data_IF_718332285053
#
_entry.id   IF_718332285053
#
_cell.length_a   1.000
_cell.length_b   1.000
_cell.length_c   1.000
_cell.angle_alpha   90.00
_cell.angle_beta   90.00
_cell.angle_gamma   90.00
#
_symmetry.space_group_name_H-M   'P 1'
#
loop_
_entity.id
_entity.type
_entity.pdbx_description
1 polymer ?
#
# COMPACT_ATOMS: atom_id res chain seq x y z
N UNK A 1 -13.31 -27.91 -7.93
CA UNK A 1 -13.32 -29.47 -8.98
C UNK A 1 -14.70 -29.79 -8.74
N UNK A 2 -15.33 -30.26 -7.67
CA UNK A 2 -17.19 -30.71 -8.02
C UNK A 2 -18.03 -29.78 -8.59
N UNK A 3 -18.05 -28.08 -8.38
CA UNK A 3 -18.70 -27.48 -8.83
C UNK A 3 -18.53 -27.20 -10.34
N UNK A 4 -16.99 -26.92 -10.64
CA UNK A 4 -16.82 -27.07 -12.42
C UNK A 4 -17.40 -28.74 -13.15
N UNK A 5 -17.15 -29.68 -12.27
CA UNK A 5 -17.73 -30.86 -12.77
C UNK A 5 -19.35 -30.83 -13.13
N UNK A 6 -20.27 -29.92 -12.04
CA UNK A 6 -21.62 -30.21 -12.02
C UNK A 6 -22.26 -28.48 -12.83
N UNK A 7 -20.54 -28.14 -13.38
CA UNK A 7 -21.60 -27.23 -14.69
C UNK A 7 -22.03 -25.45 -14.00
N UNK A 8 -21.32 -25.59 -12.48
CA UNK A 8 -21.93 -24.38 -11.77
C UNK A 8 -20.92 -23.23 -12.38
N UNK A 9 -20.97 -21.86 -12.32
CA UNK A 9 -20.28 -21.04 -12.62
C UNK A 9 -19.16 -20.61 -11.63
N UNK A 10 -18.04 -20.59 -12.02
CA UNK A 10 -17.39 -20.25 -10.57
C UNK A 10 -16.22 -19.30 -10.99
N UNK A 11 -15.57 -18.29 -9.61
CA UNK A 11 -14.60 -17.65 -10.00
C UNK A 11 -13.95 -17.64 -8.93
N UNK A 12 -12.41 -17.14 -9.12
CA UNK A 12 -11.30 -16.81 -7.99
C UNK A 12 -12.07 -15.84 -6.95
N UNK A 13 -10.73 -15.93 -5.58
CA UNK A 13 -11.21 -14.90 -5.22
C UNK A 13 -10.89 -13.60 -5.71
N UNK A 14 -9.83 -13.35 -6.24
CA UNK A 14 -9.38 -11.71 -7.19
C UNK A 14 -10.52 -11.49 -8.06
N UNK A 15 -11.08 -12.50 -9.04
CA UNK A 15 -11.93 -12.10 -9.69
C UNK A 15 -13.35 -11.53 -8.74
N UNK A 16 -14.09 -11.99 -7.74
CA UNK A 16 -14.76 -11.66 -7.17
C UNK A 16 -14.50 -10.15 -6.79
N UNK A 17 -13.40 -10.07 -5.80
CA UNK A 17 -12.57 -8.88 -5.41
C UNK A 17 -12.93 -7.59 -6.88
N UNK A 18 -12.38 -7.90 -7.61
CA UNK A 18 -12.13 -7.07 -8.96
C UNK A 18 -13.73 -6.77 -9.11
N UNK A 19 -14.62 -7.52 -9.31
CA UNK A 19 -15.99 -7.25 -9.39
C UNK A 19 -16.92 -6.46 -8.75
N UNK A 20 -16.75 -6.51 -7.42
CA UNK A 20 -16.68 -5.42 -5.87
C UNK A 20 -16.13 -4.37 -6.39
N UNK A 21 -15.45 -4.37 -6.40
CA UNK A 21 -14.59 -2.98 -6.79
C UNK A 21 -15.18 -2.02 -8.28
N UNK A 22 -16.06 -2.42 -8.59
CA UNK A 22 -16.86 -1.64 -9.68
C UNK A 22 -18.26 -0.90 -9.13
N UNK A 23 -18.28 -1.51 -7.66
CA UNK A 23 -19.53 -0.29 -7.47
C UNK A 23 -19.15 0.68 -6.12
N UNK A 24 -17.75 0.58 -6.38
CA UNK A 24 -16.86 2.00 -6.05
C UNK A 24 -16.21 3.10 -6.71
N UNK A 25 -16.66 4.45 -6.42
CA UNK A 25 -16.35 5.06 -7.17
C UNK A 25 -14.72 5.19 -7.52
N UNK A 26 -13.71 5.17 -6.15
CA UNK A 26 -12.26 5.07 -5.77
C UNK A 26 -12.32 3.75 -4.98
N UNK A 27 -11.13 2.94 -5.75
CA UNK A 27 -10.66 1.79 -5.59
C UNK A 27 -8.83 2.46 -5.66
N UNK A 28 -8.89 1.78 -4.39
CA UNK A 28 -7.16 2.07 -4.25
C UNK A 28 -6.64 0.78 -3.89
N UNK A 29 -5.39 0.22 -4.47
CA UNK A 29 -4.40 -0.97 -4.41
C UNK A 29 -3.24 -0.81 -4.21
N UNK A 30 -2.62 -1.63 -3.27
CA UNK A 30 -1.57 -1.19 -2.86
C UNK A 30 -0.74 -2.61 -3.30
N UNK A 31 0.44 -2.40 -4.69
CA UNK A 31 0.49 -3.35 -4.83
C UNK A 31 2.43 -3.00 -4.88
N UNK A 32 3.02 -4.17 -4.54
CA UNK A 32 4.39 -4.44 -4.30
C UNK A 32 5.21 -5.48 -4.11
N UNK A 33 6.14 -6.24 -4.22
CA UNK A 33 6.96 -7.28 -3.40
C UNK A 33 6.69 -7.39 -2.07
N UNK A 34 6.96 -6.53 -1.71
CA UNK A 34 7.17 -6.14 -0.09
C UNK A 34 6.30 -4.24 0.53
N UNK A 35 5.74 -4.46 2.00
CA UNK A 35 5.23 -3.90 2.12
C UNK A 35 3.65 -3.17 1.89
N UNK A 36 3.00 -3.94 1.30
CA UNK A 36 1.64 -4.45 0.67
C UNK A 36 0.70 -3.99 2.10
N UNK A 37 0.45 -4.96 2.75
CA UNK A 37 -0.19 -4.80 4.71
C UNK A 37 0.03 -3.86 4.94
N UNK A 38 1.03 -3.41 5.34
CA UNK A 38 1.92 -1.96 6.12
C UNK A 38 0.91 -1.20 5.73
N UNK A 39 1.30 -0.40 4.15
CA UNK A 39 0.58 0.51 3.87
C UNK A 39 -0.87 0.44 3.41
N UNK A 40 -1.46 -0.74 2.95
CA UNK A 40 -2.81 -0.49 2.89
C UNK A 40 -3.23 -0.41 4.30
N UNK A 41 -2.34 -0.97 5.54
CA UNK A 41 -3.12 -0.77 7.15
C UNK A 41 -2.63 0.96 7.40
N UNK A 42 -1.68 1.60 7.05
CA UNK A 42 -1.46 3.00 7.06
C UNK A 42 -2.45 3.98 6.30
N UNK A 43 -2.83 3.53 5.25
CA UNK A 43 -4.16 4.42 4.57
C UNK A 43 -5.10 3.66 5.31
N UNK A 44 -5.53 2.99 5.79
CA UNK A 44 -6.62 2.70 6.64
C UNK A 44 -6.40 3.19 7.82
N UNK A 45 -5.81 3.66 9.06
CA UNK A 45 -5.65 4.32 10.03
C UNK A 45 -6.13 5.73 9.42
N UNK A 46 -5.19 5.69 8.95
CA UNK A 46 -5.69 7.86 7.80
C UNK A 46 -6.84 7.90 7.94
N UNK A 47 -7.72 7.14 6.78
CA UNK A 47 -8.81 7.05 6.62
C UNK A 47 -9.79 6.97 7.58
N UNK A 48 -10.05 6.42 8.83
CA UNK A 48 -9.96 5.98 10.05
C UNK A 48 -10.31 7.56 11.12
N UNK A 49 -9.17 8.50 10.70
CA UNK A 49 -8.55 9.20 11.67
C UNK A 49 -9.68 10.40 10.71
N UNK A 50 -9.60 10.03 9.14
CA UNK A 50 -10.05 11.06 8.41
C UNK A 50 -11.82 10.99 8.56
N UNK A 51 -12.57 9.77 9.51
CA UNK A 51 -13.53 9.64 9.26
C UNK A 51 -14.22 9.42 7.98
N UNK A 52 -13.56 8.93 7.17
CA UNK A 52 -13.72 9.07 5.92
C UNK A 52 -14.62 7.77 5.33
N UNK A 53 -14.65 6.63 6.54
CA UNK A 53 -15.79 5.57 6.49
C UNK A 53 -15.65 4.03 5.14
N UNK A 54 -14.03 4.34 4.84
CA UNK A 54 -13.84 3.01 3.55
C UNK A 54 -13.98 1.25 3.63
N UNK A 55 -14.45 0.75 2.69
CA UNK A 55 -14.27 -0.87 2.79
C UNK A 55 -12.85 -1.10 2.66
N UNK A 56 -12.82 -1.64 3.33
CA UNK A 56 -11.32 -2.35 3.47
C UNK A 56 -11.14 -3.77 3.29
N UNK A 57 -10.00 -4.03 2.80
CA UNK A 57 -9.79 -5.17 2.26
C UNK A 57 -8.08 -5.52 2.51
N UNK A 58 -7.21 -5.93 3.79
CA UNK A 58 -6.21 -6.10 4.08
C UNK A 58 -5.51 -7.50 4.22
N UNK A 59 -4.07 -7.85 4.01
CA UNK A 59 -3.76 -9.10 4.34
C UNK A 59 -3.45 -9.57 5.74
N UNK A 60 -3.28 -8.75 6.35
CA UNK A 60 -3.07 -9.16 7.89
C UNK A 60 -4.39 -8.67 8.80
N UNK A 61 -4.44 -8.75 9.86
CA UNK A 61 -5.45 -8.39 10.86
C UNK A 61 -4.77 -7.25 11.43
N UNK A 62 -5.87 -6.37 11.32
CA UNK A 62 -5.48 -4.94 11.71
C UNK A 62 -6.72 -4.84 12.94
N UNK A 63 -6.14 -4.47 14.36
CA UNK A 63 -6.76 -4.29 15.35
C UNK A 63 -8.07 -2.81 15.42
N UNK A 64 -7.83 -1.76 14.83
CA UNK A 64 -8.86 -0.78 14.43
C UNK A 64 -9.72 -1.64 13.13
N UNK A 65 -9.65 -2.29 13.24
CA UNK A 65 -11.09 -3.02 12.27
C UNK A 65 -11.50 -3.98 12.66
N UNK A 66 -11.21 -4.52 13.56
CA UNK A 66 -11.17 -5.96 14.50
C UNK A 66 -11.33 -7.04 13.13
N UNK A 67 -10.52 -7.29 12.30
CA UNK A 67 -9.67 -8.15 11.26
C UNK A 67 -9.48 -7.63 9.95
N UNK A 68 -8.91 -7.87 9.12
CA UNK A 68 -8.73 -8.04 7.88
C UNK A 68 -10.05 -7.54 7.10
N UNK A 69 -10.67 -7.34 7.17
CA UNK A 69 -12.07 -6.93 5.98
C UNK A 69 -12.58 -6.07 6.84
N UNK A 70 -12.95 -4.80 6.62
CA UNK A 70 -14.44 -3.79 7.16
C UNK A 70 -14.88 -3.22 5.71
N UNK A 71 -16.61 -3.39 5.85
CA UNK A 71 -17.36 -2.96 4.79
C UNK A 71 -18.35 -1.39 5.33
N UNK A 72 -17.52 -0.41 4.80
CA UNK A 72 -17.56 0.97 5.09
C UNK A 72 -19.12 1.32 4.23
N UNK A 73 -19.18 2.67 4.47
CA UNK A 73 -20.48 3.24 3.31
C UNK A 73 -20.39 4.15 2.63
N UNK A 74 -18.86 4.55 2.88
CA UNK A 74 -18.57 5.43 1.31
C UNK A 74 -18.08 4.65 -0.09
N UNK A 75 -17.69 5.50 -0.86
CA UNK A 75 -17.94 4.73 -2.41
C UNK A 75 -15.80 4.67 -2.12
N UNK A 76 -15.27 4.79 -1.52
CA UNK A 76 -14.32 4.43 -1.22
C UNK A 76 -13.77 2.83 -1.38
N UNK A 77 -12.68 2.02 -1.75
CA UNK A 77 -12.36 0.46 -1.61
C UNK A 77 -10.60 0.84 -1.22
N UNK A 78 -10.19 0.30 -0.60
CA UNK A 78 -8.47 0.17 -0.07
C UNK A 78 -8.35 -1.13 -0.16
N UNK A 79 -7.43 -1.89 -0.87
CA UNK A 79 -7.04 -3.34 -0.71
C UNK A 79 -5.93 -3.44 -0.85
N UNK A 80 -5.32 -4.69 -0.34
CA UNK A 80 -3.91 -5.29 -0.89
C UNK A 80 -4.12 -6.37 -2.70
N UNK A 81 -2.82 -5.26 -3.79
CA UNK A 81 -3.04 -6.21 -4.34
C UNK A 81 -1.44 -7.22 -4.84
N UNK A 82 -2.20 -8.44 -5.12
CA UNK A 82 -0.61 -9.29 -4.74
C UNK A 82 -0.18 -9.96 -6.23
N UNK A 83 0.44 -9.86 -6.69
CA UNK A 83 1.12 -9.86 -8.35
C UNK A 83 1.48 -11.25 -8.24
N UNK A 84 1.34 -12.14 -7.23
CA UNK A 84 1.37 -13.59 -7.62
C UNK A 84 0.08 -14.20 -8.30
N UNK A 85 0.41 -15.00 -9.14
CA UNK A 85 -0.51 -15.71 -10.03
C UNK A 85 -1.44 -14.38 -11.22
N UNK A 86 -0.07 -13.27 -11.00
CA UNK A 86 -1.18 -12.64 -11.61
C UNK A 86 -2.50 -11.71 -11.38
N UNK A 87 -3.00 -12.36 -9.62
CA UNK A 87 -4.24 -11.90 -9.36
C UNK A 87 -4.96 -10.48 -9.29
N UNK A 88 -3.50 -9.38 -9.31
CA UNK A 88 -4.22 -7.96 -9.30
C UNK A 88 -4.55 -7.60 -10.23
N UNK A 89 -4.33 -8.71 -11.45
CA UNK A 89 -4.64 -8.59 -12.86
C UNK A 89 -6.41 -8.30 -13.49
N UNK A 90 -7.16 -9.33 -12.32
CA UNK A 90 -8.35 -8.74 -12.20
C UNK A 90 -9.23 -7.90 -11.47
N UNK A 91 -8.26 -6.34 -11.07
CA UNK A 91 -8.95 -5.97 -9.98
C UNK A 91 -9.56 -4.57 -11.25
N UNK A 92 -10.29 -4.23 -10.99
CA UNK A 92 -10.38 -2.61 -11.39
C UNK A 92 -9.96 -1.04 -10.76
N UNK A 93 -8.84 -0.90 -10.80
CA UNK A 93 -8.29 0.35 -10.32
C UNK A 93 -8.70 1.60 -10.38
N UNK A 94 -8.58 2.88 -9.88
CA UNK A 94 -8.68 4.44 -10.36
C UNK A 94 -7.38 4.84 -9.45
N UNK A 95 -6.97 3.94 -8.05
CA UNK A 95 -5.51 4.62 -8.06
C UNK A 95 -4.70 3.12 -7.62
N UNK A 96 -3.40 3.36 -8.07
CA UNK A 96 -2.21 1.94 -8.02
C UNK A 96 -1.55 2.61 -7.17
N UNK A 97 -0.97 2.06 -6.11
CA UNK A 97 0.48 2.16 -5.57
C UNK A 97 1.30 1.32 -6.09
N UNK A 98 2.64 1.22 -6.30
CA UNK A 98 3.75 0.55 -6.64
C UNK A 98 5.01 0.66 -5.49
N UNK A 99 5.10 -0.19 -4.59
CA UNK A 99 5.91 0.15 -3.60
C UNK A 99 7.23 -0.43 -3.98
N UNK A 100 7.68 -1.77 -4.85
CA UNK A 100 8.92 -1.66 -4.87
C UNK A 100 8.58 -2.81 -5.97
N UNK A 101 9.51 -3.65 -6.67
CA UNK A 101 9.78 -4.63 -7.71
C UNK A 101 10.59 -5.05 -7.61
N UNK A 102 10.53 -6.45 -7.19
CA UNK A 102 11.68 -7.71 -6.44
C UNK A 102 11.40 -8.92 -7.05
N UNK A 103 12.75 -9.33 -7.44
CA UNK A 103 12.08 -10.71 -7.69
C UNK A 103 11.81 -11.97 -6.68
N UNK A 104 10.37 -12.20 -6.67
CA UNK A 104 10.16 -13.57 -5.70
C UNK A 104 9.11 -14.15 -6.51
N UNK A 105 8.35 -15.11 -5.80
CA UNK A 105 7.58 -15.95 -6.71
C UNK A 105 7.90 -16.48 -7.88
N UNK A 106 9.36 -16.78 -7.84
CA UNK A 106 10.01 -17.68 -9.21
C UNK A 106 9.45 -18.95 -9.42
N UNK A 107 8.68 -19.66 -8.61
CA UNK A 107 7.23 -20.43 -8.98
C UNK A 107 6.79 -20.20 -9.86
N UNK A 108 6.34 -19.59 -10.25
CA UNK A 108 5.22 -18.43 -11.13
C UNK A 108 5.56 -17.37 -12.15
N UNK A 109 6.74 -16.69 -11.68
CA UNK A 109 7.14 -16.14 -12.86
C UNK A 109 8.51 -16.84 -13.11
N UNK A 110 9.12 -16.35 -14.59
CA UNK A 110 10.19 -17.13 -15.48
C UNK A 110 11.72 -16.06 -14.59
N UNK A 111 12.13 -14.69 -14.92
CA UNK A 111 12.48 -14.42 -14.48
C UNK A 111 12.41 -12.49 -13.80
N UNK A 112 12.87 -11.56 -13.20
CA UNK A 112 12.74 -10.36 -13.05
C UNK A 112 11.81 -9.34 -13.99
N UNK A 113 11.92 -9.35 -15.11
CA UNK A 113 11.56 -9.12 -16.60
C UNK A 113 10.10 -9.32 -16.59
N UNK A 114 9.51 -10.80 -16.43
CA UNK A 114 8.57 -11.32 -16.43
C UNK A 114 7.80 -10.41 -15.33
N UNK A 115 8.06 -10.30 -14.20
CA UNK A 115 7.67 -9.87 -12.78
C UNK A 115 7.09 -8.09 -13.30
N UNK A 116 8.22 -7.78 -13.56
CA UNK A 116 8.00 -6.33 -14.29
C UNK A 116 7.33 -5.88 -15.04
N UNK A 117 6.70 -6.52 -16.29
CA UNK A 117 5.94 -7.01 -17.11
C UNK A 117 4.57 -6.82 -16.50
N UNK A 118 4.63 -7.63 -15.52
CA UNK A 118 3.05 -7.99 -14.76
C UNK A 118 2.69 -6.86 -14.29
N UNK A 119 3.70 -5.82 -13.67
CA UNK A 119 3.04 -4.67 -12.81
C UNK A 119 3.07 -3.45 -13.85
N UNK A 120 3.60 -3.34 -15.08
CA UNK A 120 3.27 -2.34 -15.74
C UNK A 120 2.06 -2.92 -16.64
N UNK A 121 1.07 -4.18 -16.92
CA UNK A 121 0.31 -4.51 -16.76
C UNK A 121 -0.88 -4.40 -15.82
N UNK A 122 -0.78 -4.27 -14.89
CA UNK A 122 -1.10 -3.52 -13.73
C UNK A 122 -1.72 -2.42 -13.81
N UNK A 123 -0.37 -1.44 -14.03
CA UNK A 123 -0.72 -0.10 -14.27
C UNK A 123 -1.48 -0.06 -15.68
N UNK A 124 -1.86 -0.73 -16.77
CA UNK A 124 -2.01 -0.65 -17.84
C UNK A 124 -3.24 -0.64 -17.29
N UNK A 125 -4.14 -0.82 -16.38
CA UNK A 125 -5.53 -1.18 -15.87
C UNK A 125 -6.51 0.39 -15.35
N UNK A 126 -5.21 0.98 -15.25
CA UNK A 126 -6.08 2.56 -14.57
C UNK A 126 -6.59 3.39 -15.83
N UNK A 127 -7.28 3.60 -15.37
CA UNK A 127 -8.34 4.67 -16.78
C UNK A 127 -7.54 5.85 -16.99
N UNK A 128 -7.71 6.72 -17.76
CA UNK A 128 -7.30 8.09 -18.11
C UNK A 128 -6.80 9.20 -17.19
N UNK A 129 -8.53 8.83 -16.53
CA UNK A 129 -8.35 9.75 -15.09
C UNK A 129 -8.17 9.18 -13.74
N UNK A 130 -7.24 7.90 -14.06
CA UNK A 130 -6.35 7.28 -12.70
C UNK A 130 -5.34 7.43 -12.16
N UNK A 131 -5.02 7.29 -10.80
CA UNK A 131 -3.45 7.67 -10.12
C UNK A 131 -2.86 6.77 -10.15
N UNK A 132 -1.39 6.76 -10.69
CA UNK A 132 -0.31 6.04 -10.17
C UNK A 132 0.42 6.83 -9.26
N UNK A 133 0.47 5.82 -8.16
CA UNK A 133 1.71 6.11 -7.03
C UNK A 133 2.98 5.46 -7.14
N UNK A 134 3.94 6.01 -7.60
CA UNK A 134 5.55 4.92 -7.94
C UNK A 134 6.49 5.56 -7.04
N UNK A 135 7.43 4.38 -6.74
CA UNK A 135 8.62 4.23 -5.86
C UNK A 135 9.22 4.41 -7.20
N UNK A 136 10.04 6.16 -7.15
CA UNK A 136 11.40 6.30 -7.92
C UNK A 136 12.98 5.43 -7.39
N UNK A 137 12.73 4.51 -6.68
CA UNK A 137 14.12 3.59 -6.08
C UNK A 137 13.43 2.71 -6.88
N UNK A 138 12.69 2.31 -7.43
CA UNK A 138 12.97 0.64 -8.46
C UNK A 138 13.30 1.41 -9.86
N UNK A 139 13.99 0.41 -10.27
CA UNK A 139 15.40 0.71 -11.35
C UNK A 139 14.10 0.70 -12.44
N UNK A 140 14.79 2.13 -13.44
CA UNK A 140 13.40 2.07 -14.22
C UNK A 140 12.35 2.11 -14.51
N UNK A 141 11.94 3.11 -13.46
CA UNK A 141 10.69 2.92 -12.47
C UNK A 141 9.60 3.89 -13.94
N UNK A 142 10.02 4.40 -14.61
CA UNK A 142 9.15 5.12 -15.92
C UNK A 142 8.56 4.24 -16.77
N UNK A 143 9.19 3.07 -17.30
CA UNK A 143 8.97 2.01 -17.69
C UNK A 143 7.16 1.31 -17.45
N UNK A 144 7.04 1.79 -16.31
CA UNK A 144 5.86 1.23 -15.90
C UNK A 144 4.23 1.92 -16.22
N UNK A 145 4.77 3.37 -17.04
CA UNK A 145 3.72 3.83 -16.86
C UNK A 145 3.89 4.87 -18.45
N UNK A 146 5.28 4.66 -18.61
CA UNK A 146 4.85 5.34 -20.07
C UNK A 146 4.30 5.14 -21.41
N UNK A 147 3.78 4.12 -21.16
CA UNK A 147 2.57 3.97 -21.84
C UNK A 147 1.17 4.27 -21.67
N UNK A 148 0.60 4.92 -20.71
CA UNK A 148 -0.43 5.56 -19.87
C UNK A 148 -0.25 6.44 -20.07
N UNK A 149 -1.91 7.18 -19.76
CA UNK A 149 -2.00 8.48 -19.60
C UNK A 149 -2.66 8.82 -18.22
N UNK A 150 -2.45 8.12 -17.41
CA UNK A 150 -2.85 7.92 -16.16
C UNK A 150 -1.77 9.33 -15.07
N UNK A 151 -2.77 10.28 -13.96
CA UNK A 151 -1.75 10.53 -13.30
C UNK A 151 -0.59 10.03 -12.61
N UNK A 152 0.82 10.44 -12.52
CA UNK A 152 1.87 9.87 -11.79
C UNK A 152 2.18 11.06 -10.79
N UNK A 153 2.29 10.02 -9.59
CA UNK A 153 2.61 10.84 -8.10
C UNK A 153 3.76 9.85 -7.94
N UNK A 154 4.93 10.55 -7.82
CA UNK A 154 6.09 9.88 -7.45
C UNK A 154 6.18 10.11 -5.61
N UNK A 155 7.26 8.97 -5.11
CA UNK A 155 7.67 8.95 -4.07
C UNK A 155 9.02 8.26 -4.01
N UNK A 156 9.61 8.74 -2.95
CA UNK A 156 11.16 7.62 -3.21
C UNK A 156 12.46 8.35 -2.27
N UNK A 157 13.66 7.88 -2.09
CA UNK A 157 14.11 8.34 -1.22
C UNK A 157 15.34 9.49 -1.85
N UNK A 158 15.04 9.94 -2.86
CA UNK A 158 15.65 11.00 -3.72
C UNK A 158 15.07 11.86 -3.82
N UNK A 159 14.65 13.51 -3.14
CA UNK A 159 13.92 14.35 -3.27
C UNK A 159 13.82 15.24 -4.81
N UNK A 160 14.90 14.85 -5.78
CA UNK A 160 15.08 15.52 -7.29
C UNK A 160 14.42 14.26 -8.06
N UNK A 161 13.99 13.34 -7.68
CA UNK A 161 13.08 12.30 -8.49
C UNK A 161 11.66 12.40 -8.09
N UNK A 162 11.48 12.45 -6.84
CA UNK A 162 10.35 12.42 -6.15
C UNK A 162 9.38 13.49 -5.31
N UNK A 163 8.02 13.28 -5.88
CA UNK A 163 7.25 14.64 -5.20
C UNK A 163 7.26 14.06 -4.04
N UNK A 164 7.63 13.01 -3.28
CA UNK A 164 7.01 13.28 -1.75
C UNK A 164 8.27 12.31 -1.40
N UNK A 165 9.46 12.63 -0.39
CA UNK A 165 9.98 12.20 -0.34
C UNK A 165 10.63 12.45 1.70
N UNK A 166 11.65 12.10 2.33
CA UNK A 166 11.99 12.39 3.84
C UNK A 166 13.08 12.69 3.83
N UNK A 167 13.31 13.71 4.80
CA UNK A 167 14.52 14.21 5.59
C UNK A 167 14.92 14.09 6.50
N UNK A 168 15.60 14.23 7.23
CA UNK A 168 16.21 14.19 8.85
C UNK A 168 15.31 13.35 9.30
N UNK A 169 15.69 11.83 8.96
CA UNK A 169 15.03 10.62 9.42
C UNK A 169 16.01 10.51 11.00
N UNK A 170 15.13 10.22 12.07
CA UNK A 170 15.38 10.12 13.48
C UNK A 170 14.58 9.15 13.81
N UNK A 171 15.44 8.28 14.59
CA UNK A 171 14.96 6.79 15.57
C UNK A 171 15.17 6.95 17.15
N UNK A 172 14.19 6.50 17.61
CA UNK A 172 14.05 6.79 19.18
C UNK A 172 14.94 5.43 19.82
N UNK A 173 14.86 4.81 20.78
CA UNK A 173 15.24 3.70 21.64
C UNK A 173 14.90 2.53 21.32
N UNK A 174 13.08 2.63 20.34
CA UNK A 174 12.56 1.55 20.25
C UNK A 174 12.90 1.12 18.28
N UNK A 175 13.38 2.12 17.73
CA UNK A 175 13.73 2.44 16.50
C UNK A 175 12.77 2.60 15.63
N UNK A 176 11.77 3.33 16.44
CA UNK A 176 10.10 3.84 15.70
C UNK A 176 10.80 5.27 14.87
N UNK A 177 10.58 5.62 13.64
CA UNK A 177 10.99 6.92 13.43
C UNK A 177 10.37 7.98 12.95
N UNK A 178 11.19 8.96 13.29
CA UNK A 178 10.75 10.74 12.61
C UNK A 178 11.03 11.01 11.74
N UNK A 179 10.60 11.81 10.64
CA UNK A 179 11.32 12.51 9.78
C UNK A 179 10.60 14.06 9.51
N UNK A 180 11.13 14.46 8.56
CA UNK A 180 10.84 16.23 7.75
C UNK A 180 10.10 15.44 6.38
N UNK A 181 8.83 15.75 6.44
CA UNK A 181 7.90 15.17 4.82
C UNK A 181 8.47 16.29 4.04
N UNK A 182 9.06 16.11 2.86
CA UNK A 182 9.48 16.98 1.62
C UNK A 182 8.06 16.94 0.56
N UNK A 183 7.59 17.24 -0.03
CA UNK A 183 6.67 17.50 -1.05
C UNK A 183 7.46 18.77 -2.33
N UNK A 184 7.38 18.02 -3.50
CA UNK A 184 8.07 18.87 -4.91
C UNK A 184 9.59 19.50 -3.57
N UNK A 185 10.13 19.17 -3.03
CA UNK A 185 11.40 19.17 -2.70
C UNK A 185 10.99 20.33 -1.24
N UNK A 186 10.21 20.94 -0.68
CA UNK A 186 9.53 21.70 0.23
C UNK A 186 8.82 20.94 1.16
N UNK A 187 9.96 21.51 2.52
CA UNK A 187 9.78 21.06 4.04
C UNK A 187 8.07 21.26 4.10
N UNK A 188 7.59 19.77 4.46
CA UNK A 188 6.05 19.90 4.68
C UNK A 188 5.56 19.84 6.26
N UNK A 189 6.48 19.90 7.21
CA UNK A 189 6.14 19.66 7.97
C UNK A 189 6.86 17.64 8.35
N UNK A 190 6.58 17.14 10.09
CA UNK A 190 6.83 16.37 10.93
C UNK A 190 6.08 15.21 10.99
N UNK A 191 6.54 14.11 10.58
CA UNK A 191 5.65 13.35 10.19
C UNK A 191 6.39 12.07 11.59
N UNK A 192 5.94 11.56 12.11
CA UNK A 192 6.06 10.55 13.42
C UNK A 192 5.12 8.94 13.39
N UNK A 193 6.43 8.17 13.13
CA UNK A 193 5.47 6.64 13.41
C UNK A 193 5.74 6.19 14.28
N UNK A 194 4.58 5.11 14.46
CA UNK A 194 4.51 4.19 15.66
C UNK A 194 5.11 3.46 15.55
N UNK A 195 5.80 2.27 13.96
CA UNK A 195 6.21 1.41 14.08
C UNK A 195 7.95 1.41 13.66
N UNK A 196 8.27 0.62 14.19
CA UNK A 196 10.01 0.59 13.42
C UNK A 196 10.30 0.35 12.73
N UNK A 197 11.83 0.50 11.77
CA UNK A 197 12.14 0.72 10.85
C UNK A 197 12.22 1.47 9.30
N UNK A 198 13.37 1.78 8.75
CA UNK A 198 13.24 2.98 7.67
C UNK A 198 12.54 2.66 6.64
N UNK A 199 11.95 1.31 6.02
CA UNK A 199 11.23 0.81 5.25
C UNK A 199 9.54 1.33 5.65
N UNK A 200 9.66 1.59 6.96
CA UNK A 200 8.36 2.18 7.08
C UNK A 200 8.29 3.41 7.17
N UNK A 201 9.25 4.52 7.08
CA UNK A 201 9.52 5.65 6.29
C UNK A 201 9.17 5.72 4.84
N UNK A 202 9.59 4.84 4.09
CA UNK A 202 9.18 4.72 2.82
C UNK A 202 7.27 4.49 2.26
N UNK A 203 7.17 3.50 3.05
CA UNK A 203 5.76 3.06 3.05
C UNK A 203 4.73 4.03 3.62
N UNK A 204 4.93 4.71 4.47
CA UNK A 204 3.99 5.78 5.14
C UNK A 204 4.03 7.22 4.15
N UNK A 205 5.46 7.31 3.39
CA UNK A 205 5.47 8.26 2.13
C UNK A 205 4.57 7.72 0.75
N UNK A 206 4.61 6.83 0.77
CA UNK A 206 3.51 6.24 -0.63
C UNK A 206 2.12 6.34 0.01
N UNK A 207 1.80 5.57 1.58
CA UNK A 207 0.32 6.20 2.30
C UNK A 207 -0.36 7.43 2.06
N UNK A 208 0.82 8.60 2.41
CA UNK A 208 0.89 9.90 2.48
C UNK A 208 0.15 10.46 0.92
N UNK A 209 1.02 9.98 0.22
CA UNK A 209 0.71 10.53 -1.35
C UNK A 209 -0.34 10.28 -1.88
N UNK A 210 -1.14 8.95 -1.77
CA UNK A 210 -2.40 8.30 -2.08
C UNK A 210 -3.27 9.15 -0.72
N UNK A 211 -3.23 9.29 0.13
CA UNK A 211 -4.16 10.08 0.89
C UNK A 211 -4.06 11.33 0.72
N UNK A 212 -3.49 12.00 0.47
CA UNK A 212 -3.59 13.65 -0.17
C UNK A 212 -3.85 13.72 -1.39
N UNK A 213 -3.96 12.92 -2.66
CA UNK A 213 -4.43 12.54 -3.41
C UNK A 213 -6.38 12.43 -3.15
N UNK A 214 -6.35 11.43 -2.41
CA UNK A 214 -8.19 11.40 -1.61
C UNK A 214 -8.34 12.83 -1.14
N UNK A 215 -7.90 13.90 -0.95
CA UNK A 215 -8.35 15.16 -0.10
C UNK A 215 -7.89 14.69 1.43
N UNK A 216 -7.53 14.05 1.56
CA UNK A 216 -7.33 13.93 3.18
C UNK A 216 -6.37 15.09 3.76
N UNK A 217 -7.00 15.39 5.08
CA UNK A 217 -5.87 16.54 5.25
C UNK A 217 -4.92 16.22 5.87
N UNK A 218 -3.54 17.34 6.07
CA UNK A 218 -2.58 16.34 6.27
C UNK A 218 -2.43 16.33 8.15
N UNK A 219 -3.73 17.09 9.13
CA UNK A 219 -3.33 16.44 10.18
C UNK A 219 -4.37 15.20 10.57
N UNK A 220 -5.09 15.13 9.46
CA UNK A 220 -5.69 13.61 9.53
C UNK A 220 -4.81 12.67 9.86
N UNK A 221 -3.43 12.80 8.37
CA UNK A 221 -2.68 11.83 8.00
C UNK A 221 -1.68 11.51 9.22
N UNK A 222 -1.37 12.58 9.86
CA UNK A 222 -0.77 12.70 10.79
C UNK A 222 -0.85 11.97 12.18
N UNK A 223 -2.10 12.04 11.98
CA UNK A 223 -2.80 11.26 13.74
C UNK A 223 -2.78 10.15 12.97
N UNK A 224 -3.49 9.05 11.58
CA UNK A 224 -3.63 8.17 11.31
C UNK A 224 -2.40 7.49 11.47
N UNK A 225 -1.19 7.77 11.06
CA UNK A 225 0.56 7.22 10.87
C UNK A 225 0.32 6.83 12.60
N UNK A 226 0.48 8.17 13.58
CA UNK A 226 1.11 7.72 14.69
C UNK A 226 -0.28 6.77 15.30
N UNK A 227 -1.70 6.61 14.83
CA UNK A 227 -2.48 5.46 15.52
C UNK A 227 -1.28 3.89 14.70
N UNK A 228 -1.30 4.06 13.91
CA UNK A 228 -0.92 2.51 13.28
C UNK A 228 0.58 2.16 14.11
N UNK A 229 0.14 0.93 14.64
CA UNK A 229 0.97 0.13 15.85
C UNK A 229 1.40 -0.82 15.22
N UNK A 230 1.17 -1.48 14.37
CA UNK A 230 1.38 -2.33 12.96
C UNK A 230 0.09 -3.08 13.10
N UNK A 231 0.36 -4.55 12.32
CA UNK A 231 -0.57 -5.81 11.72
C UNK A 231 -0.27 -7.34 12.77
N UNK A 232 -1.21 -7.40 13.13
CA UNK A 232 -0.71 -8.95 13.55
C UNK A 232 0.48 -10.19 12.51
N UNK A 233 1.05 -10.64 12.84
CA UNK A 233 2.14 -11.51 12.40
C UNK A 233 3.23 -10.31 11.64
N UNK A 234 3.36 -8.92 11.92
CA UNK A 234 4.13 -8.46 11.54
C UNK A 234 4.53 -7.10 12.73
N UNK A 235 5.68 -7.09 13.07
CA UNK A 235 6.31 -6.57 14.66
C UNK A 235 5.09 -6.63 15.35
N UNK A 236 4.64 -7.15 15.83
CA UNK A 236 3.92 -7.65 16.96
C UNK A 236 4.47 -7.41 18.02
N UNK A 237 4.19 -6.57 19.03
CA UNK A 237 4.33 -6.81 20.58
C UNK A 237 3.97 -7.63 20.89
N UNK A 238 4.68 -9.29 21.16
CA UNK A 238 3.97 -10.16 22.14
C UNK A 238 4.06 -10.30 23.58
N UNK A 239 4.66 -9.13 24.00
CA UNK A 239 4.65 -9.36 25.70
C UNK A 239 5.75 -8.45 26.06
N UNK A 240 5.93 -7.91 27.20
CA UNK A 240 7.53 -7.83 28.14
C UNK A 240 7.86 -8.88 29.05
N UNK A 241 8.91 -9.38 28.88
CA UNK A 241 9.14 -10.20 30.17
C UNK A 241 10.18 -9.57 30.53
N UNK A 242 10.80 -8.87 31.81
CA UNK A 242 11.41 -8.55 32.56
C UNK A 242 12.49 -7.56 32.23
N UNK A 243 13.20 -8.05 30.86
CA UNK A 243 14.19 -7.96 30.60
C UNK A 243 14.40 -7.34 28.70
N UNK A 244 13.22 -8.57 28.51
CA UNK A 244 13.25 -8.68 26.75
C UNK A 244 12.04 -7.97 26.08
N UNK A 245 12.06 -7.77 25.18
CA UNK A 245 10.49 -7.28 23.83
C UNK A 245 11.08 -8.50 23.37
N UNK A 246 9.79 -9.56 22.90
CA UNK A 246 9.67 -10.36 21.53
C UNK A 246 9.21 -9.61 20.51
N UNK A 247 9.67 -9.33 19.83
CA UNK A 247 9.20 -8.79 18.42
C UNK A 247 9.43 -10.04 17.37
N UNK A 248 8.07 -10.37 16.89
CA UNK A 248 8.52 -11.45 15.52
C UNK A 248 8.01 -10.97 14.60
N UNK A 249 9.16 -10.78 13.77
CA UNK A 249 9.31 -10.51 12.32
C UNK A 249 8.68 -11.32 11.39
N UNK A 250 7.77 -11.37 10.37
CA UNK A 250 7.72 -12.04 9.15
C UNK A 250 7.86 -11.43 7.93
N UNK A 251 9.92 -11.83 7.59
CA UNK A 251 9.72 -11.43 6.28
C UNK A 251 8.61 -11.89 4.77
#
# INVERSE_FOLDING_TARGET
KAAVDAGIPTMTRAELLGQVMKNYHTAVNVAGTHGKTTTTSMITEILLAANADPTISVGGILHSIGGNIRVGKSDLFVTEACEYTNSFLSFNPTLNIILNVKADHLDFFKDIDDIRHSFKLFTEKLPSDGTLVINTDIDDYEYFYKDTDCEVITFGSDPAKSMYSAADIKHDEYGRCSYTLLINNTPSGTIQLSVPGVHNVYNSLSAIAACVKLGISMEDIREGLKNFTGTDRRFQKKGVSVSYTHLRAHE
#
